data_IF_314527866740
#
_entry.id   IF_314527866740
#
_cell.length_a   1.000
_cell.length_b   1.000
_cell.length_c   1.000
_cell.angle_alpha   90.00
_cell.angle_beta   90.00
_cell.angle_gamma   90.00
#
_symmetry.space_group_name_H-M   'P 1'
#
loop_
_entity.id
_entity.type
_entity.pdbx_description
1 polymer ?
#
# COMPACT_ATOMS: atom_id res chain seq x y z
N UNK A 1 14.76 -6.92 2.14
CA UNK A 1 13.46 -6.66 2.53
C UNK A 1 12.88 -6.17 1.82
N UNK A 2 12.33 -6.49 0.94
CA UNK A 2 11.71 -5.74 -0.50
C UNK A 2 10.62 -4.87 -0.23
N UNK A 3 10.11 -3.73 -0.43
CA UNK A 3 9.09 -2.97 0.27
C UNK A 3 8.73 -2.19 -1.13
N UNK A 4 7.48 -2.25 -1.54
CA UNK A 4 6.88 -0.85 -2.25
C UNK A 4 6.29 -0.09 -1.75
N UNK A 5 6.18 1.09 -1.89
CA UNK A 5 5.12 2.31 -1.39
C UNK A 5 4.09 2.83 -2.51
N UNK A 6 2.92 2.29 -2.24
CA UNK A 6 1.94 2.67 -3.17
C UNK A 6 0.85 3.72 -2.63
N UNK A 7 0.32 4.31 -3.07
CA UNK A 7 -0.80 5.84 -2.68
C UNK A 7 -2.27 5.21 -2.62
N UNK A 8 -2.48 5.59 -1.66
CA UNK A 8 -3.90 5.48 -0.94
C UNK A 8 -4.72 6.64 -0.43
N UNK A 9 -5.97 6.78 -1.09
CA UNK A 9 -6.71 7.23 -0.06
C UNK A 9 -6.99 7.72 1.05
N UNK A 10 -6.82 8.64 1.52
CA UNK A 10 -7.04 8.80 3.08
C UNK A 10 -7.78 7.96 4.11
N UNK A 11 -9.23 7.77 4.02
CA UNK A 11 -10.28 7.01 4.25
C UNK A 11 -9.49 5.23 3.71
N UNK A 12 -9.01 4.68 3.30
CA UNK A 12 -8.41 3.87 3.00
C UNK A 12 -6.97 3.17 4.09
N UNK A 13 -6.68 4.16 4.28
CA UNK A 13 -5.17 4.31 5.25
C UNK A 13 -4.92 3.41 6.28
N UNK A 14 -6.10 3.40 6.88
CA UNK A 14 -6.39 2.97 8.28
C UNK A 14 -6.60 1.50 7.89
N UNK A 15 -7.94 0.95 6.99
CA UNK A 15 -8.27 -0.26 6.75
C UNK A 15 -7.16 -1.33 6.25
N UNK A 16 -6.46 -0.27 5.45
CA UNK A 16 -5.65 -1.79 4.75
C UNK A 16 -4.21 -1.73 5.55
N UNK A 17 -3.77 -0.83 6.58
CA UNK A 17 -2.92 -1.42 7.94
C UNK A 17 -3.52 -2.49 8.83
N UNK A 18 -4.62 -2.91 8.72
CA UNK A 18 -4.93 -4.11 9.33
C UNK A 18 -4.56 -5.20 9.04
N UNK A 19 -4.47 -5.12 7.87
CA UNK A 19 -3.52 -6.40 7.09
C UNK A 19 -2.38 -6.82 7.39
N UNK A 20 -1.71 -8.15 7.62
CA UNK A 20 -0.34 -8.56 7.35
C UNK A 20 0.44 -7.98 6.95
N UNK A 21 1.33 -7.30 6.61
CA UNK A 21 2.33 -6.88 5.72
C UNK A 21 1.88 -5.34 4.95
N UNK A 22 1.22 -4.91 5.86
CA UNK A 22 1.06 -3.53 5.03
C UNK A 22 1.47 -2.58 6.50
N UNK A 23 2.36 -1.50 6.47
CA UNK A 23 2.76 -0.20 7.25
C UNK A 23 2.63 0.78 7.15
N UNK A 24 2.49 1.85 8.01
CA UNK A 24 2.54 3.19 7.36
C UNK A 24 3.85 3.27 6.75
N UNK A 25 3.15 4.33 5.74
CA UNK A 25 4.54 5.15 4.37
C UNK A 25 6.25 5.14 4.97
N UNK A 26 7.01 4.79 4.27
CA UNK A 26 8.24 4.63 4.87
C UNK A 26 8.93 5.74 3.67
N UNK A 27 9.07 6.74 4.06
CA UNK A 27 9.91 8.44 3.58
C UNK A 27 8.80 9.05 2.64
N UNK A 28 7.86 8.63 2.28
CA UNK A 28 6.33 9.06 2.09
C UNK A 28 5.00 9.58 2.86
N UNK A 29 4.47 10.65 2.74
CA UNK A 29 3.17 10.68 3.57
C UNK A 29 2.30 9.88 3.79
N UNK A 30 2.21 9.35 5.20
CA UNK A 30 1.66 8.71 5.55
C UNK A 30 0.14 8.49 6.11
N UNK A 31 -0.28 9.97 5.62
CA UNK A 31 -2.14 9.67 5.31
C UNK A 31 -2.35 9.89 3.76
N UNK A 32 -1.59 9.60 2.84
CA UNK A 32 -1.79 9.28 1.39
C UNK A 32 -0.83 8.34 0.65
N UNK A 33 -0.09 7.34 1.67
CA UNK A 33 0.72 6.13 1.36
C UNK A 33 0.85 5.14 2.08
N UNK A 34 0.53 3.86 1.84
CA UNK A 34 1.55 2.99 2.65
C UNK A 34 2.43 1.91 1.62
N UNK A 35 3.49 1.57 2.94
CA UNK A 35 4.83 0.41 2.53
C UNK A 35 4.30 -0.70 2.53
N UNK A 36 4.07 -1.80 1.48
CA UNK A 36 3.65 -3.44 1.36
C UNK A 36 4.96 -3.52 1.40
N UNK A 37 5.14 -4.74 2.47
CA UNK A 37 6.52 -6.06 2.16
C UNK A 37 5.75 -6.85 1.49
N UNK A 38 6.40 -7.32 0.00
CA UNK A 38 6.55 -7.74 -0.54
C UNK A 38 6.39 -9.42 -0.17
N UNK A 39 7.55 -9.91 0.44
CA UNK A 39 8.19 -10.94 1.54
C UNK A 39 6.72 -11.81 2.14
N UNK A 40 5.68 -10.96 1.78
CA UNK A 40 4.67 -11.52 3.19
C UNK A 40 3.21 -12.27 1.56
N UNK A 41 2.17 -13.20 2.68
CA UNK A 41 1.32 -13.38 1.57
C UNK A 41 0.39 -13.51 1.08
N UNK A 42 0.62 -12.13 0.49
CA UNK A 42 0.21 -10.96 -0.74
C UNK A 42 -0.15 -12.20 -2.11
N UNK A 43 -1.36 -11.91 -1.96
CA UNK A 43 -1.59 -12.87 -3.87
C UNK A 43 -1.27 -11.52 -5.05
N UNK A 44 -0.60 -12.35 -6.14
CA UNK A 44 -0.24 -11.53 -7.27
C UNK A 44 -1.54 -10.53 -7.52
N UNK A 45 -2.71 -10.89 -7.73
CA UNK A 45 -3.84 -10.36 -7.44
C UNK A 45 -4.31 -8.97 -6.44
N UNK A 46 -3.96 -9.37 -5.86
CA UNK A 46 -4.15 -8.52 -4.68
C UNK A 46 -3.12 -7.22 -4.63
N UNK A 47 -1.76 -7.58 -4.99
CA UNK A 47 -0.35 -6.79 -5.21
C UNK A 47 -0.84 -6.04 -6.55
N UNK A 48 -1.53 -6.40 -7.59
CA UNK A 48 -1.92 -5.55 -8.54
C UNK A 48 -3.14 -4.79 -8.36
N UNK A 49 -3.98 -5.25 -7.74
CA UNK A 49 -4.86 -3.95 -7.56
C UNK A 49 -4.31 -2.82 -6.38
N UNK A 50 -3.90 -2.88 -5.65
CA UNK A 50 -3.09 -2.13 -5.05
C UNK A 50 -2.15 -1.39 -5.49
N UNK A 51 -1.12 -1.35 -6.89
CA UNK A 51 -0.78 -0.97 -7.98
C UNK A 51 -1.76 0.01 -8.31
N UNK A 52 -2.96 -0.99 -9.05
CA UNK A 52 -4.09 -0.20 -9.91
C UNK A 52 -4.81 0.96 -9.05
N UNK A 53 -4.93 0.70 -8.16
CA UNK A 53 -6.06 1.89 -7.06
C UNK A 53 -4.68 2.90 -7.13
N UNK A 54 -3.39 2.65 -7.05
CA UNK A 54 -2.39 3.99 -6.78
C UNK A 54 -2.22 4.61 -7.87
N UNK A 55 -2.37 4.22 -9.07
CA UNK A 55 -1.70 4.50 -10.67
C UNK A 55 -2.85 5.50 -10.40
N UNK A 56 -4.01 5.59 -10.32
CA UNK A 56 -5.56 5.95 -10.66
C UNK A 56 -5.36 7.33 -9.57
N UNK A 57 -5.02 7.16 -8.74
CA UNK A 57 -4.52 8.22 -7.58
C UNK A 57 -3.68 9.82 -7.93
N UNK A 58 -2.75 9.06 -8.95
CA UNK A 58 -1.59 9.80 -9.45
C UNK A 58 -2.08 10.69 -10.56
N UNK A 59 -2.74 11.20 -10.77
CA UNK A 59 -2.77 12.46 -11.61
C UNK A 59 -2.18 14.36 -11.02
#
# INVERSE_FOLDING_TARGET
>A
MDIVNVKAAPEMVGSLRLKDGIYPAYHMNKEHWVTIMLDTEFSSEELKSLIDDSYRLTW
#
